data_IF_442688499033
#
_entry.id   IF_442688499033
#
_cell.length_a   1.000
_cell.length_b   1.000
_cell.length_c   1.000
_cell.angle_alpha   90.00
_cell.angle_beta   90.00
_cell.angle_gamma   90.00
#
_symmetry.space_group_name_H-M   'P 1'
#
loop_
_entity.id
_entity.type
_entity.pdbx_description
1 polymer ?
#
# COMPACT_ATOMS: atom_id res chain seq x y z
N UNK A 1 4.98 1.77 -8.35
CA UNK A 1 4.93 2.49 -7.07
C UNK A 1 4.66 1.22 -6.24
N UNK A 2 5.40 1.05 -4.80
CA UNK A 2 5.07 0.04 -3.72
C UNK A 2 4.13 0.57 -3.08
N UNK A 3 3.33 -1.01 -2.14
CA UNK A 3 2.24 -0.26 -1.47
C UNK A 3 2.22 0.43 -0.80
N UNK A 4 3.29 0.75 -0.10
CA UNK A 4 3.64 2.11 1.17
C UNK A 4 3.48 3.24 0.26
N UNK A 5 4.16 3.52 -0.99
CA UNK A 5 3.85 5.00 -1.70
C UNK A 5 2.62 5.02 -2.02
N UNK A 6 1.88 4.41 -2.35
CA UNK A 6 0.29 4.06 -2.58
C UNK A 6 -0.63 4.63 -1.16
N UNK A 7 -0.50 4.20 0.01
CA UNK A 7 -0.84 4.33 1.04
C UNK A 7 -0.56 5.62 1.27
N UNK A 8 0.77 6.43 1.06
CA UNK A 8 1.63 7.45 1.40
C UNK A 8 0.68 8.73 0.42
N UNK A 9 0.17 8.41 -0.97
CA UNK A 9 -0.73 9.16 -1.59
C UNK A 9 -1.82 9.41 -1.53
N UNK A 10 -2.48 8.01 -0.99
CA UNK A 10 -3.86 8.06 -0.14
C UNK A 10 -3.92 9.00 1.28
N UNK A 11 -3.25 8.87 1.83
CA UNK A 11 -2.64 9.99 3.20
C UNK A 11 -2.01 11.32 2.34
N UNK A 12 -0.87 11.72 1.37
CA UNK A 12 -0.52 12.72 1.95
C UNK A 12 -1.36 14.06 0.95
N UNK A 13 -2.32 13.87 0.43
CA UNK A 13 -3.37 14.80 0.06
C UNK A 13 -3.63 15.49 1.50
N UNK A 14 -2.90 16.72 1.65
CA UNK A 14 -2.42 17.68 3.08
C UNK A 14 -4.45 18.24 3.35
N UNK A 15 -4.79 18.40 4.22
CA UNK A 15 -5.85 18.76 4.58
C UNK A 15 -4.62 20.02 5.49
N UNK A 16 -5.14 21.32 5.44
CA UNK A 16 -4.75 22.39 5.86
C UNK A 16 -4.35 22.35 7.75
N UNK A 17 -5.12 21.38 8.19
CA UNK A 17 -4.85 21.35 9.58
C UNK A 17 -4.68 19.64 10.29
N UNK A 18 -3.55 19.45 9.43
CA UNK A 18 -2.87 17.77 9.33
C UNK A 18 -1.72 18.18 10.50
N UNK A 19 -1.63 17.15 11.66
CA UNK A 19 -0.56 16.90 12.47
C UNK A 19 0.82 16.94 11.84
N UNK A 20 1.45 18.12 11.73
CA UNK A 20 2.64 17.85 11.47
C UNK A 20 3.59 16.86 11.93
N UNK A 21 4.12 16.08 11.24
CA UNK A 21 5.33 14.73 12.01
C UNK A 21 6.87 15.80 11.98
N UNK A 22 7.37 15.04 12.69
CA UNK A 22 8.85 16.08 12.90
C UNK A 22 9.30 15.85 11.14
N UNK A 23 9.02 14.96 10.29
CA UNK A 23 9.65 14.76 9.41
C UNK A 23 9.40 15.41 8.21
N UNK A 24 8.09 15.66 7.96
CA UNK A 24 7.22 16.77 7.60
C UNK A 24 7.45 18.04 8.06
N UNK A 25 7.66 18.49 9.09
CA UNK A 25 8.13 19.65 9.09
C UNK A 25 9.38 19.79 9.13
N UNK A 26 10.28 18.90 9.22
CA UNK A 26 12.04 18.47 8.54
C UNK A 26 11.96 19.35 7.20
N UNK A 27 11.32 18.39 6.43
CA UNK A 27 10.75 18.82 4.71
C UNK A 27 10.25 20.17 4.51
N UNK A 28 9.18 20.46 5.24
CA UNK A 28 8.69 21.93 5.28
C UNK A 28 9.74 22.98 5.62
N UNK A 29 10.46 23.09 6.80
CA UNK A 29 11.37 24.38 7.17
C UNK A 29 12.47 24.34 6.13
N UNK A 30 12.86 22.94 5.67
CA UNK A 30 13.92 22.76 4.08
C UNK A 30 13.45 23.63 3.19
N UNK A 31 12.24 23.47 2.42
CA UNK A 31 11.15 23.24 1.27
C UNK A 31 12.05 25.08 1.49
N UNK A 32 11.15 25.66 2.54
CA UNK A 32 11.37 27.34 2.91
C UNK A 32 12.34 28.04 2.40
N UNK A 33 13.52 27.80 2.43
CA UNK A 33 15.06 27.22 2.40
C UNK A 33 15.33 27.36 1.17
N UNK A 34 15.11 26.46 0.31
CA UNK A 34 15.17 26.21 -0.78
C UNK A 34 14.07 26.98 -1.63
N UNK A 35 12.83 27.24 -1.24
CA UNK A 35 12.03 28.24 -2.01
C UNK A 35 12.02 29.62 -1.96
N UNK A 36 12.98 30.10 -0.91
CA UNK A 36 13.76 31.08 -0.44
C UNK A 36 14.94 31.75 -1.51
N UNK A 37 16.08 30.12 -1.30
CA UNK A 37 17.02 30.99 -2.65
C UNK A 37 16.72 30.80 -4.00
N UNK A 38 15.42 29.83 -4.40
CA UNK A 38 14.59 29.56 -6.22
C UNK A 38 14.45 31.53 -6.16
N UNK A 39 13.28 31.86 -5.40
CA UNK A 39 12.81 32.83 -5.87
C UNK A 39 13.91 34.46 -6.32
N UNK A 40 14.95 34.29 -5.28
CA UNK A 40 15.90 35.36 -4.83
C UNK A 40 16.95 34.96 -6.36
N UNK A 41 17.04 34.02 -6.57
CA UNK A 41 18.17 33.42 -7.61
C UNK A 41 17.44 33.54 -8.72
N UNK A 42 16.34 33.24 -8.80
CA UNK A 42 15.14 33.11 -10.44
C UNK A 42 15.59 31.40 -10.87
N UNK A 43 16.04 30.69 -9.85
CA UNK A 43 15.92 29.20 -10.55
C UNK A 43 15.12 27.85 -10.19
N UNK A 44 14.94 27.11 -10.75
CA UNK A 44 13.88 26.37 -10.93
C UNK A 44 13.84 25.54 -9.26
N UNK A 45 12.86 25.87 -8.92
CA UNK A 45 12.34 25.27 -7.80
C UNK A 45 12.49 23.39 -7.64
N UNK A 46 13.38 23.08 -6.53
CA UNK A 46 13.37 22.00 -6.20
C UNK A 46 12.37 21.30 -5.53
N UNK A 47 11.71 20.36 -5.63
CA UNK A 47 10.64 19.89 -4.49
C UNK A 47 11.36 18.94 -3.59
N UNK A 48 11.76 19.67 -1.97
CA UNK A 48 12.53 18.96 -1.35
C UNK A 48 11.76 17.31 -0.65
N UNK A 49 10.56 17.21 -0.78
CA UNK A 49 10.02 16.29 0.02
C UNK A 49 10.33 14.92 -1.05
N UNK A 50 10.10 15.27 -2.64
CA UNK A 50 10.67 14.06 -3.45
C UNK A 50 12.13 13.87 -3.85
N UNK A 51 13.31 14.43 -3.55
CA UNK A 51 14.47 14.43 -3.31
C UNK A 51 15.69 14.53 -1.72
N UNK A 52 14.58 14.49 -0.55
CA UNK A 52 15.14 14.71 0.43
C UNK A 52 14.98 12.91 0.89
N UNK A 53 16.65 12.48 1.39
CA UNK A 53 16.54 10.95 1.60
C UNK A 53 16.67 11.05 2.78
N UNK A 54 16.92 9.94 3.60
CA UNK A 54 17.65 9.05 4.85
C UNK A 54 19.20 9.32 4.40
N UNK A 55 19.74 9.51 5.27
CA UNK A 55 21.25 9.26 5.25
C UNK A 55 21.74 7.87 5.34
N UNK A 56 23.17 7.03 4.86
CA UNK A 56 23.47 5.55 4.85
C UNK A 56 24.68 5.50 5.67
N UNK A 57 25.23 4.66 6.09
CA UNK A 57 26.79 4.46 6.48
C UNK A 57 27.89 5.17 5.96
N UNK A 58 27.71 5.22 5.01
CA UNK A 58 28.40 5.94 3.65
C UNK A 58 28.46 7.66 3.38
N UNK A 59 27.47 8.21 4.18
CA UNK A 59 26.81 9.66 4.22
C UNK A 59 26.84 9.93 5.77
N UNK A 60 28.05 11.35 5.45
CA UNK A 60 27.98 11.95 6.61
C UNK A 60 26.70 12.74 6.96
N UNK A 61 25.50 12.31 7.04
CA UNK A 61 23.92 13.24 7.77
C UNK A 61 23.21 12.14 7.86
N UNK A 62 22.58 12.59 8.45
CA UNK A 62 21.21 11.90 8.81
C UNK A 62 20.16 11.93 7.75
N UNK A 63 20.36 13.29 6.80
CA UNK A 63 19.37 13.28 6.04
C UNK A 63 20.51 13.93 4.77
N UNK A 64 19.84 14.02 3.70
CA UNK A 64 20.56 14.25 2.03
C UNK A 64 19.50 14.62 1.08
N UNK A 65 19.65 15.43 0.44
CA UNK A 65 19.01 16.24 -0.71
C UNK A 65 20.34 16.43 -2.01
N UNK A 66 20.06 15.49 -2.99
CA UNK A 66 20.63 15.84 -4.58
C UNK A 66 20.57 17.37 -4.86
N UNK A 67 21.78 17.65 -4.96
CA UNK A 67 21.13 19.55 -5.50
C UNK A 67 21.84 19.11 -7.13
N UNK A 68 22.29 18.03 -8.05
CA UNK A 68 21.90 18.28 -9.39
C UNK A 68 20.39 17.64 -9.94
N UNK A 69 19.59 18.40 -10.01
CA UNK A 69 18.48 17.77 -10.46
C UNK A 69 18.73 17.57 -12.10
N UNK A 70 17.87 16.64 -12.61
CA UNK A 70 18.16 15.96 -14.47
C UNK A 70 18.12 17.35 -14.86
N UNK A 71 17.31 18.57 -14.76
CA UNK A 71 16.80 19.54 -15.41
C UNK A 71 17.38 20.44 -15.36
N UNK A 72 18.53 20.69 -14.77
CA UNK A 72 19.63 21.45 -14.88
C UNK A 72 19.76 22.39 -13.31
N UNK A 73 19.41 21.87 -12.73
CA UNK A 73 19.53 22.84 -11.42
C UNK A 73 20.73 23.48 -11.15
N UNK A 74 21.03 24.46 -11.14
CA UNK A 74 21.92 25.47 -10.50
C UNK A 74 22.22 25.62 -8.75
N UNK A 75 21.55 25.14 -8.39
CA UNK A 75 21.93 24.63 -6.39
C UNK A 75 23.54 24.87 -6.05
N UNK A 76 24.37 23.80 -7.01
CA UNK A 76 25.52 23.58 -6.67
C UNK A 76 26.40 25.11 -6.35
N UNK A 77 25.81 26.37 -7.06
CA UNK A 77 26.03 27.56 -7.48
C UNK A 77 26.26 28.06 -5.98
N UNK A 78 25.45 27.64 -5.17
CA UNK A 78 24.24 28.55 -3.84
C UNK A 78 24.52 27.80 -2.74
N UNK A 79 25.46 26.69 -3.04
CA UNK A 79 25.88 25.80 -1.96
C UNK A 79 25.96 26.46 -0.66
N UNK A 80 26.65 27.59 -0.60
CA UNK A 80 27.08 28.49 0.59
C UNK A 80 25.93 29.18 1.48
N UNK A 81 25.49 29.81 0.51
CA UNK A 81 24.48 30.28 1.05
C UNK A 81 23.10 29.44 1.53
N UNK A 82 22.84 28.06 1.09
CA UNK A 82 21.86 27.33 1.70
C UNK A 82 22.40 26.64 2.92
N UNK A 83 23.48 25.97 3.00
CA UNK A 83 24.14 25.51 4.37
C UNK A 83 24.45 26.78 5.30
N UNK A 84 24.58 27.73 5.13
CA UNK A 84 24.46 29.34 6.17
C UNK A 84 22.64 28.90 6.42
N UNK A 85 22.30 28.96 5.47
CA UNK A 85 20.69 29.37 5.85
C UNK A 85 20.14 27.90 7.10
N UNK A 86 20.52 26.60 6.17
CA UNK A 86 20.30 25.84 6.80
C UNK A 86 20.33 25.97 8.44
N UNK A 87 21.84 26.26 9.12
CA UNK A 87 22.34 26.39 10.51
C UNK A 87 21.53 27.29 11.02
N UNK A 88 20.58 28.04 10.69
CA UNK A 88 19.39 28.64 11.00
C UNK A 88 18.26 27.99 11.96
N UNK A 89 17.89 26.90 11.09
CA UNK A 89 17.25 25.35 11.87
C UNK A 89 17.84 24.88 12.64
N UNK A 90 17.31 25.34 14.08
CA UNK A 90 17.72 25.21 15.33
C UNK A 90 17.56 23.63 15.68
N UNK A 91 17.14 22.79 15.14
CA UNK A 91 17.29 21.62 15.18
C UNK A 91 18.58 20.70 13.87
N UNK A 92 18.84 21.66 12.91
CA UNK A 92 20.08 20.99 12.03
C UNK A 92 21.45 21.28 13.10
N UNK A 93 21.94 20.56 13.30
CA UNK A 93 23.63 20.66 13.97
C UNK A 93 24.23 21.15 13.12
N UNK A 94 24.45 20.53 11.51
CA UNK A 94 25.27 20.71 10.44
C UNK A 94 24.86 20.57 9.33
N UNK A 95 25.72 21.29 8.10
CA UNK A 95 25.25 21.31 6.54
C UNK A 95 26.60 21.29 6.03
N UNK A 96 26.63 20.07 5.29
CA UNK A 96 27.80 20.23 4.11
C UNK A 96 27.59 19.57 2.60
N UNK A 97 28.22 20.23 1.92
CA UNK A 97 28.07 19.36 0.53
C UNK A 97 29.26 17.92 0.78
N UNK A 98 28.39 17.31 0.59
CA UNK A 98 29.16 15.93 0.01
C UNK A 98 29.44 15.26 -1.17
N UNK A 99 30.27 14.90 -1.66
CA UNK A 99 31.01 14.35 -3.24
C UNK A 99 30.69 15.20 -4.17
N UNK A 100 30.67 16.83 -3.89
CA UNK A 100 29.77 18.12 -5.16
C UNK A 100 28.78 17.62 -5.37
N UNK A 101 27.87 17.38 -4.80
CA UNK A 101 26.32 17.26 -5.67
C UNK A 101 25.22 16.68 -4.32
N UNK A 102 25.77 16.32 -3.18
CA UNK A 102 24.77 16.51 -2.08
C UNK A 102 24.83 16.78 -1.10
N UNK A 103 23.82 18.02 -0.62
CA UNK A 103 23.76 18.57 0.48
C UNK A 103 23.42 17.88 1.54
N UNK A 104 23.94 17.80 2.55
CA UNK A 104 24.02 16.46 3.66
C UNK A 104 23.49 17.57 4.88
N UNK A 105 22.99 17.12 5.80
CA UNK A 105 22.70 17.57 7.32
C UNK A 105 22.32 16.66 8.34
N UNK A 106 23.32 17.31 9.45
CA UNK A 106 23.18 16.31 10.76
C UNK A 106 22.12 16.98 11.43
N UNK A 107 21.21 15.85 11.97
CA UNK A 107 20.11 16.92 12.88
C UNK A 107 20.89 16.63 14.74
N UNK A 108 20.46 17.61 15.60
CA UNK A 108 20.70 17.63 16.65
C UNK A 108 20.07 16.78 17.61
N UNK A 109 20.37 15.63 17.43
CA UNK A 109 19.87 14.19 18.17
C UNK A 109 19.25 14.51 19.23
N UNK A 110 19.78 15.11 20.24
CA UNK A 110 19.52 14.88 21.58
C UNK A 110 18.15 16.20 21.57
N UNK A 111 18.06 17.27 20.55
CA UNK A 111 16.73 18.02 20.54
C UNK A 111 15.95 17.35 19.64
N UNK A 112 15.67 16.67 18.43
CA UNK A 112 15.17 15.82 17.56
C UNK A 112 14.75 14.57 18.83
N UNK A 113 15.69 13.82 19.66
CA UNK A 113 15.20 12.59 20.19
C UNK A 113 13.91 13.32 21.63
N UNK A 114 14.05 14.42 22.12
CA UNK A 114 13.37 15.46 23.24
C UNK A 114 12.05 15.58 22.44
N UNK A 115 11.91 16.25 21.84
CA UNK A 115 11.01 16.79 20.55
C UNK A 115 10.03 15.21 20.39
N UNK A 116 10.21 14.38 19.70
CA UNK A 116 9.61 12.86 19.42
C UNK A 116 9.42 12.19 20.47
N UNK A 117 9.77 12.21 21.76
CA UNK A 117 9.39 11.60 22.84
C UNK A 117 8.48 12.29 23.41
N UNK A 118 8.32 13.38 23.70
CA UNK A 118 7.76 14.22 24.30
C UNK A 118 6.48 14.08 23.31
N UNK A 119 6.07 14.16 21.89
CA UNK A 119 5.04 14.24 21.42
C UNK A 119 4.80 12.23 21.49
N UNK A 120 5.57 11.51 21.82
CA UNK A 120 5.16 9.85 22.02
C UNK A 120 4.37 9.81 22.84
N UNK A 121 5.02 10.45 24.08
CA UNK A 121 4.16 10.91 25.80
C UNK A 121 2.85 10.71 25.38
N UNK A 122 2.92 12.70 25.08
CA UNK A 122 1.76 13.01 24.94
C UNK A 122 0.24 12.17 24.02
N UNK A 123 0.78 11.75 22.63
CA UNK A 123 -0.18 11.04 22.10
C UNK A 123 -0.65 9.85 22.13
N UNK A 124 0.45 9.26 22.40
CA UNK A 124 0.56 7.41 23.37
C UNK A 124 0.56 6.90 22.52
N UNK A 125 -0.97 6.05 21.85
CA UNK A 125 -1.25 4.92 20.95
C UNK A 125 -1.40 5.57 19.48
N UNK A 126 -1.62 6.87 19.54
CA UNK A 126 -2.34 7.95 18.17
C UNK A 126 -1.27 8.19 17.79
N UNK A 127 0.51 8.27 18.15
CA UNK A 127 1.42 8.97 17.65
C UNK A 127 1.53 8.21 16.45
N UNK A 128 2.05 8.82 15.28
CA UNK A 128 2.14 8.33 13.42
C UNK A 128 1.02 8.50 13.27
N UNK A 129 -0.33 8.86 13.79
CA UNK A 129 -2.07 8.68 13.34
C UNK A 129 -2.11 9.48 12.54
N UNK A 130 -2.93 9.82 11.37
CA UNK A 130 -3.26 11.17 10.76
C UNK A 130 -5.13 10.97 10.74
N UNK A 131 -5.63 12.37 11.23
CA UNK A 131 -7.19 12.55 11.14
C UNK A 131 -7.53 12.48 9.92
N UNK A 132 -7.92 11.67 8.99
CA UNK A 132 -8.85 11.77 7.84
C UNK A 132 -9.83 11.47 7.66
N UNK A 133 -10.79 12.04 7.42
CA UNK A 133 -12.57 11.80 7.33
C UNK A 133 -12.65 11.44 5.93
N UNK A 134 -12.08 10.61 5.27
CA UNK A 134 -12.31 10.61 4.13
C UNK A 134 -13.00 8.61 4.17
N UNK A 135 -13.49 8.50 2.69
CA UNK A 135 -14.05 6.92 3.06
C UNK A 135 -13.39 6.28 1.59
N UNK A 136 -13.29 4.63 2.35
CA UNK A 136 -12.32 4.41 1.22
C UNK A 136 -12.91 2.58 1.29
N UNK A 137 -13.45 2.17 -0.41
CA UNK A 137 -13.77 1.01 -0.09
C UNK A 137 -12.67 0.05 -0.53
N UNK A 138 -12.37 -0.84 -0.09
CA UNK A 138 -11.46 -1.74 -0.38
C UNK A 138 -11.96 -3.01 -0.80
N UNK A 139 -11.42 -3.22 -1.80
CA UNK A 139 -11.64 -4.90 -2.94
C UNK A 139 -10.66 -5.78 -2.98
N UNK A 140 -10.87 -6.88 -2.43
CA UNK A 140 -9.77 -7.81 -2.90
C UNK A 140 -10.21 -9.06 -3.30
N UNK A 141 -9.74 -9.48 -4.26
CA UNK A 141 -9.54 -10.19 -5.23
C UNK A 141 -9.13 -11.75 -5.58
N UNK A 142 -9.97 -12.15 -4.91
CA UNK A 142 -8.74 -13.54 -4.77
C UNK A 142 -9.39 -14.87 -5.63
N UNK A 143 -10.24 -14.52 -6.79
CA UNK A 143 -11.09 -15.76 -7.10
C UNK A 143 -9.96 -16.08 -8.05
N UNK A 144 -10.05 -17.26 -8.19
CA UNK A 144 -9.00 -18.46 -8.75
C UNK A 144 -7.61 -17.93 -8.80
N UNK A 145 -7.05 -18.03 -7.60
CA UNK A 145 -6.03 -17.91 -7.14
C UNK A 145 -5.77 -19.11 -6.20
N UNK A 146 -4.40 -19.31 -6.37
CA UNK A 146 -3.84 -20.62 -5.20
C UNK A 146 -3.79 -20.11 -3.83
N UNK A 147 -3.87 -20.95 -3.18
CA UNK A 147 -3.74 -20.45 -1.25
C UNK A 147 -2.74 -19.73 -0.84
N UNK A 148 -1.30 -19.67 -1.42
CA UNK A 148 -0.54 -18.94 -1.00
C UNK A 148 -0.64 -17.45 -1.59
N UNK A 149 -1.43 -17.51 -3.00
CA UNK A 149 -1.66 -15.84 -3.31
C UNK A 149 -2.78 -15.49 -2.54
N UNK A 150 -3.49 -16.24 -2.41
CA UNK A 150 -4.82 -16.11 -1.73
C UNK A 150 -4.67 -15.41 -0.38
N UNK A 151 -3.96 -16.13 0.49
CA UNK A 151 -3.40 -15.19 2.01
C UNK A 151 -2.50 -14.48 1.85
N UNK A 152 -1.56 -14.92 0.73
CA UNK A 152 -1.08 -12.76 0.43
C UNK A 152 -1.90 -11.79 0.29
N UNK A 153 -2.99 -12.27 -0.52
CA UNK A 153 -3.82 -10.83 -0.75
C UNK A 153 -4.36 -10.43 0.61
N UNK A 154 -5.09 -11.42 1.33
CA UNK A 154 -5.95 -11.43 2.07
C UNK A 154 -5.03 -10.92 3.66
N UNK A 155 -4.24 -11.07 4.05
CA UNK A 155 -2.90 -10.53 4.94
C UNK A 155 -2.53 -9.27 4.75
N UNK A 156 -2.56 -8.83 2.86
CA UNK A 156 -1.99 -7.49 2.41
C UNK A 156 -3.37 -6.58 3.01
N UNK A 157 -4.42 -6.99 2.52
CA UNK A 157 -6.12 -6.79 3.25
C UNK A 157 -6.28 -5.92 4.54
N UNK A 158 -5.65 -6.80 5.46
CA UNK A 158 -6.07 -6.83 7.15
C UNK A 158 -5.28 -5.87 7.54
N UNK A 159 -3.73 -5.69 6.85
CA UNK A 159 -2.62 -4.67 7.19
C UNK A 159 -3.36 -3.21 6.53
N UNK A 160 -4.44 -3.32 5.51
CA UNK A 160 -4.26 -2.13 4.69
C UNK A 160 -5.40 -1.19 5.54
N UNK A 161 -6.75 -2.52 5.52
CA UNK A 161 -7.60 -1.84 6.25
C UNK A 161 -7.16 -1.65 8.14
N UNK A 162 -6.63 -2.27 8.37
CA UNK A 162 -6.15 -2.18 9.82
C UNK A 162 -5.62 -0.56 9.61
N UNK A 163 -4.46 -0.38 8.98
CA UNK A 163 -4.19 0.84 8.67
C UNK A 163 -4.91 2.37 8.00
N UNK A 164 -5.84 1.85 7.39
CA UNK A 164 -6.45 3.23 6.66
C UNK A 164 -7.46 3.68 8.08
N UNK A 165 -8.11 2.72 8.69
CA UNK A 165 -8.89 2.92 10.21
C UNK A 165 -8.33 3.37 11.13
N UNK A 166 -6.72 3.04 11.38
CA UNK A 166 -6.00 3.30 12.69
C UNK A 166 -6.03 5.37 12.31
N UNK A 167 -5.67 5.48 11.27
CA UNK A 167 -5.81 7.23 10.26
C UNK A 167 -7.35 7.56 10.24
N UNK A 168 -8.38 7.18 10.76
CA UNK A 168 -10.14 7.50 11.16
C UNK A 168 -10.03 7.26 9.76
N UNK A 169 -10.15 6.50 8.44
CA UNK A 169 -10.61 6.82 7.18
C UNK A 169 -12.20 5.88 7.75
N UNK A 170 -13.17 6.01 6.76
CA UNK A 170 -14.47 5.13 7.05
C UNK A 170 -14.13 4.20 6.13
N UNK A 171 -13.70 2.95 6.11
CA UNK A 171 -12.73 1.71 5.61
C UNK A 171 -14.59 0.85 5.51
N UNK A 172 -14.92 0.65 3.90
CA UNK A 172 -15.57 -0.58 3.63
C UNK A 172 -14.82 -1.75 2.72
N UNK A 173 -15.41 -2.68 3.60
CA UNK A 173 -14.28 -3.49 2.29
C UNK A 173 -15.16 -5.08 2.35
N UNK A 174 -14.85 -5.38 1.07
CA UNK A 174 -15.15 -6.80 0.71
C UNK A 174 -14.17 -7.80 0.17
N UNK A 175 -14.38 -8.76 0.68
CA UNK A 175 -14.11 -10.57 0.45
C UNK A 175 -14.46 -11.13 -0.85
N UNK A 176 -13.61 -11.32 -1.73
CA UNK A 176 -13.89 -12.71 -2.70
C UNK A 176 -13.26 -13.80 -1.97
N UNK A 177 -13.82 -15.32 -1.38
CA UNK A 177 -13.13 -15.83 -1.19
C UNK A 177 -12.11 -15.89 0.12
N UNK A 178 -13.02 -15.06 1.23
CA UNK A 178 -11.56 -14.94 2.16
C UNK A 178 -10.93 -16.50 2.81
N UNK A 179 -9.48 -16.66 2.73
CA UNK A 179 -9.11 -16.93 3.90
C UNK A 179 -9.21 -16.56 4.90
N UNK A 180 -10.17 -16.88 6.00
CA UNK A 180 -10.02 -16.61 7.34
C UNK A 180 -9.39 -16.60 8.29
N UNK A 181 -8.27 -16.10 7.84
CA UNK A 181 -7.49 -15.27 9.50
C UNK A 181 -8.04 -14.77 10.20
N UNK A 182 -7.67 -15.10 11.51
CA UNK A 182 -8.37 -14.85 12.54
C UNK A 182 -8.21 -13.20 13.51
N UNK A 183 -9.70 -12.52 12.63
CA UNK A 183 -9.85 -11.05 13.60
C UNK A 183 -10.68 -10.86 12.92
N UNK A 184 -11.36 -10.28 13.75
CA UNK A 184 -12.47 -9.15 13.66
C UNK A 184 -11.82 -7.77 12.84
N UNK A 185 -11.81 -7.15 11.57
CA UNK A 185 -11.48 -5.83 11.16
C UNK A 185 -11.97 -4.86 11.36
N UNK A 186 -11.12 -3.51 11.85
CA UNK A 186 -11.91 -2.64 11.84
C UNK A 186 -12.09 -1.91 11.32
N UNK A 187 -13.32 -2.07 10.06
CA UNK A 187 -14.08 -1.97 9.17
C UNK A 187 -15.34 -1.95 8.93
N UNK A 188 -16.05 -1.86 8.28
CA UNK A 188 -17.39 -1.84 7.78
C UNK A 188 -17.65 -3.14 6.69
N UNK A 189 -17.78 -4.63 7.20
CA UNK A 189 -17.69 -5.71 6.14
C UNK A 189 -18.89 -5.14 4.99
N UNK A 190 -18.78 -4.73 3.85
CA UNK A 190 -19.93 -5.04 2.99
C UNK A 190 -20.52 -6.65 2.62
N UNK A 191 -21.33 -7.13 3.10
CA UNK A 191 -22.02 -8.52 2.80
C UNK A 191 -22.74 -8.33 1.86
N UNK A 192 -23.04 -8.80 0.31
CA UNK A 192 -23.73 -9.18 -0.40
C UNK A 192 -24.87 -10.42 -0.56
N UNK A 193 -26.04 -9.92 0.05
CA UNK A 193 -26.86 -11.28 0.13
C UNK A 193 -26.89 -12.52 -0.87
N UNK A 194 -27.11 -13.42 -0.53
CA UNK A 194 -27.78 -14.44 -2.39
C UNK A 194 -28.51 -14.21 -3.05
N UNK A 195 -29.23 -13.16 -2.61
CA UNK A 195 -30.76 -12.32 -3.22
C UNK A 195 -30.15 -11.28 -3.97
N UNK A 196 -29.32 -10.17 -3.77
CA UNK A 196 -28.80 -9.29 -4.45
C UNK A 196 -28.51 -9.69 -5.80
N UNK A 197 -29.27 -9.55 -6.78
CA UNK A 197 -29.35 -9.40 -7.78
C UNK A 197 -28.70 -8.31 -8.72
N UNK A 198 -27.79 -8.62 -9.52
CA UNK A 198 -26.97 -7.83 -9.86
C UNK A 198 -26.77 -7.90 -11.71
N UNK A 199 -28.13 -8.71 -11.82
CA UNK A 199 -27.87 -8.78 -13.55
C UNK A 199 -28.49 -7.36 -14.37
N UNK A 200 -29.43 -7.00 -13.46
CA UNK A 200 -30.19 -5.70 -14.21
C UNK A 200 -29.16 -4.53 -14.32
N UNK A 201 -27.85 -4.63 -14.09
CA UNK A 201 -26.82 -4.00 -13.75
C UNK A 201 -26.27 -4.45 -14.91
N UNK A 202 -25.56 -5.57 -14.94
CA UNK A 202 -24.78 -6.37 -16.31
C UNK A 202 -25.53 -5.63 -17.76
N UNK A 203 -27.33 -6.20 -17.59
CA UNK A 203 -27.52 -5.74 -19.03
C UNK A 203 -27.73 -3.99 -19.09
N UNK A 204 -27.79 -2.89 -17.93
CA UNK A 204 -28.05 -1.89 -18.05
C UNK A 204 -26.53 -1.16 -18.46
N UNK A 205 -25.34 -1.87 -18.29
CA UNK A 205 -23.79 -1.37 -18.86
C UNK A 205 -23.78 -1.87 -19.66
N UNK A 206 -24.26 -3.30 -20.25
CA UNK A 206 -24.13 -3.76 -21.58
C UNK A 206 -25.01 -2.95 -22.83
N UNK A 207 -26.27 -2.49 -22.25
CA UNK A 207 -26.53 -1.23 -23.18
C UNK A 207 -25.75 -0.32 -23.31
N UNK A 208 -25.34 0.41 -22.09
CA UNK A 208 -24.78 1.46 -22.00
C UNK A 208 -23.55 1.36 -23.03
N UNK A 209 -22.74 0.67 -22.95
CA UNK A 209 -21.36 0.24 -23.85
C UNK A 209 -22.16 0.00 -25.07
N UNK A 210 -23.85 -0.54 -25.94
CA UNK A 210 -23.84 -0.62 -27.14
C UNK A 210 -23.87 0.85 -27.87
N UNK A 211 -24.44 1.48 -26.66
CA UNK A 211 -24.92 3.03 -27.24
C UNK A 211 -23.66 4.21 -27.16
N UNK A 212 -22.66 3.82 -26.49
CA UNK A 212 -21.92 4.69 -25.80
C UNK A 212 -20.47 5.33 -27.17
N UNK A 213 -20.01 6.51 -26.72
CA UNK A 213 -19.90 7.50 -27.78
C UNK A 213 -18.22 7.07 -27.98
N UNK A 214 -18.01 6.03 -27.34
CA UNK A 214 -15.99 4.96 -27.57
C UNK A 214 -16.31 3.87 -28.02
N UNK A 215 -17.57 3.82 -28.80
CA UNK A 215 -18.10 2.51 -29.50
C UNK A 215 -17.02 2.12 -30.74
N UNK A 216 -16.51 1.19 -30.86
CA UNK A 216 -15.80 1.17 -31.86
C UNK A 216 -16.16 -0.34 -32.88
N UNK A 217 -15.57 -0.29 -34.59
CA UNK A 217 -15.94 -1.20 -34.96
C UNK A 217 -14.96 -2.47 -34.18
N UNK A 218 -15.83 -4.03 -34.44
CA UNK A 218 -15.02 -5.01 -33.87
C UNK A 218 -14.70 -5.66 -34.76
N UNK A 219 -13.48 -6.67 -35.28
CA UNK A 219 -13.44 -8.00 -35.65
C UNK A 219 -14.20 -9.28 -35.54
N UNK A 220 -14.25 -9.45 -34.17
CA UNK A 220 -14.60 -10.23 -33.49
C UNK A 220 -16.39 -10.18 -33.25
N UNK A 221 -16.59 -11.67 -33.99
CA UNK A 221 -18.15 -11.92 -33.76
C UNK A 221 -18.51 -11.39 -31.85
N UNK A 222 -19.88 -11.35 -32.07
CA UNK A 222 -20.38 -10.89 -30.95
C UNK A 222 -19.38 -10.49 -29.58
N UNK A 223 -18.95 -9.52 -30.62
CA UNK A 223 -18.05 -8.25 -29.44
C UNK A 223 -18.36 -7.11 -29.53
N UNK A 224 -18.25 -6.62 -28.14
CA UNK A 224 -18.25 -4.82 -28.09
C UNK A 224 -16.98 -4.70 -27.75
N UNK A 225 -16.88 -3.55 -28.58
CA UNK A 225 -15.32 -3.37 -28.50
C UNK A 225 -15.28 -1.66 -28.06
N UNK A 226 -14.71 -0.91 -27.02
CA UNK A 226 -14.67 0.23 -26.53
C UNK A 226 -13.47 0.66 -26.76
N UNK A 227 -13.00 2.16 -27.51
CA UNK A 227 -11.39 2.63 -26.81
C UNK A 227 -11.21 3.29 -26.06
N UNK A 228 -10.74 2.38 -25.28
CA UNK A 228 -9.92 2.63 -24.02
C UNK A 228 -9.05 3.83 -24.23
N UNK A 229 -8.13 3.75 -25.68
CA UNK A 229 -6.81 4.32 -25.56
C UNK A 229 -7.46 6.44 -25.89
N UNK A 230 -8.22 6.44 -26.43
CA UNK A 230 -9.07 7.94 -26.47
C UNK A 230 -9.52 8.43 -25.87
N UNK A 231 -10.62 7.08 -24.35
CA UNK A 231 -10.50 7.90 -22.97
C UNK A 231 -10.02 7.86 -22.48
N UNK A 232 -8.96 7.49 -22.14
CA UNK A 232 -7.33 7.49 -21.10
C UNK A 232 -7.05 9.03 -21.89
N UNK A 233 -6.38 9.24 -22.86
CA UNK A 233 -6.16 10.37 -23.49
C UNK A 233 -6.78 11.47 -23.50
N UNK A 234 -8.37 11.48 -23.71
CA UNK A 234 -9.27 12.47 -23.23
C UNK A 234 -9.04 13.09 -22.33
N UNK A 235 -9.23 12.76 -21.04
CA UNK A 235 -9.23 12.29 -19.43
C UNK A 235 -8.21 12.30 -18.53
N UNK A 236 -6.46 12.71 -19.23
CA UNK A 236 -5.10 12.54 -18.88
C UNK A 236 -5.21 11.62 -18.05
N UNK A 237 -5.91 9.83 -17.64
CA UNK A 237 -5.90 8.98 -17.22
C UNK A 237 -4.43 7.82 -17.29
N UNK A 238 -3.68 7.91 -18.63
CA UNK A 238 -2.59 7.19 -18.92
C UNK A 238 -1.57 6.98 -17.71
N UNK A 239 -1.76 7.49 -16.57
CA UNK A 239 -1.21 6.78 -15.37
C UNK A 239 -1.58 5.50 -15.05
N UNK A 240 -3.27 4.94 -15.12
CA UNK A 240 -3.25 3.63 -14.92
C UNK A 240 -3.46 2.64 -15.78
N UNK A 241 -3.28 2.77 -17.35
CA UNK A 241 -3.34 1.40 -18.41
C UNK A 241 -2.56 2.45 -19.50
N UNK A 242 -0.98 2.17 -19.39
CA UNK A 242 -0.34 2.66 -20.52
C UNK A 242 -0.43 1.16 -21.75
N UNK A 243 -0.83 0.22 -21.42
CA UNK A 243 -1.13 -0.31 -22.19
C UNK A 243 -2.94 -1.52 -22.55
N UNK A 244 -3.60 -0.23 -22.03
CA UNK A 244 -4.89 -0.42 -23.25
C UNK A 244 -5.45 0.05 -24.15
N UNK A 245 -4.91 -0.57 -24.67
CA UNK A 245 -5.88 -0.22 -26.31
C UNK A 245 -7.52 -0.05 -26.30
N UNK A 246 -7.79 -1.03 -26.22
CA UNK A 246 -9.85 -1.56 -26.62
C UNK A 246 -9.73 -2.67 -25.42
N UNK A 247 -11.13 -2.44 -24.87
CA UNK A 247 -11.94 -2.55 -24.47
C UNK A 247 -12.84 -3.86 -24.76
N UNK A 248 -12.58 -4.80 -24.25
CA UNK A 248 -13.65 -6.19 -25.49
C UNK A 248 -14.44 -6.88 -24.73
N UNK A 249 -15.82 -6.67 -24.94
CA UNK A 249 -17.07 -7.05 -23.96
C UNK A 249 -17.69 -7.78 -24.99
N UNK A 250 -17.59 -9.78 -24.35
CA UNK A 250 -18.70 -10.42 -25.10
C UNK A 250 -19.84 -10.30 -24.92
N UNK A 251 -20.69 -10.36 -25.66
CA UNK A 251 -21.90 -10.29 -25.44
C UNK A 251 -22.92 -11.61 -25.27
N UNK A 252 -21.88 -12.52 -24.58
CA UNK A 252 -22.76 -13.55 -23.78
C UNK A 252 -22.62 -13.19 -22.81
N UNK A 253 -23.55 -13.86 -21.80
CA UNK A 253 -24.09 -14.16 -20.45
C UNK A 253 -23.32 -13.88 -19.34
N UNK A 254 -21.84 -14.19 -19.46
CA UNK A 254 -20.66 -14.57 -19.35
C UNK A 254 -19.27 -13.83 -19.24
N UNK A 255 -19.58 -12.72 -19.57
CA UNK A 255 -18.21 -12.06 -19.59
C UNK A 255 -18.15 -11.57 -18.02
N UNK A 256 -16.35 -12.21 -17.76
CA UNK A 256 -15.65 -11.62 -16.67
C UNK A 256 -15.90 -10.32 -16.26
N UNK A 257 -15.44 -9.55 -17.27
CA UNK A 257 -15.03 -8.10 -17.13
C UNK A 257 -16.48 -7.42 -16.81
N UNK A 258 -17.68 -8.21 -17.52
CA UNK A 258 -18.22 -6.73 -17.64
C UNK A 258 -19.52 -7.35 -16.01
N UNK A 259 -18.98 -8.45 -15.55
CA UNK A 259 -19.14 -9.22 -14.60
C UNK A 259 -18.88 -8.30 -13.09
N UNK A 260 -17.03 -8.38 -13.45
CA UNK A 260 -16.73 -7.76 -12.04
C UNK A 260 -17.07 -5.94 -12.42
N UNK A 261 -17.43 -5.76 -13.31
CA UNK A 261 -17.33 -4.16 -13.28
C UNK A 261 -19.06 -3.78 -13.11
N UNK A 262 -19.82 -4.63 -13.63
CA UNK A 262 -21.42 -4.65 -12.68
C UNK A 262 -21.64 -5.02 -11.11
N UNK A 263 -20.33 -5.68 -10.58
CA UNK A 263 -20.15 -5.98 -9.18
C UNK A 263 -19.51 -4.82 -8.27
N UNK A 264 -18.60 -4.30 -9.02
CA UNK A 264 -18.23 -3.17 -8.28
C UNK A 264 -19.43 -1.82 -8.23
N UNK A 265 -19.97 -1.82 -9.38
CA UNK A 265 -21.27 -1.15 -9.42
C UNK A 265 -22.19 -1.12 -8.43
N UNK A 266 -22.17 -2.54 -8.11
CA UNK A 266 -23.56 -3.34 -7.36
C UNK A 266 -22.89 -2.55 -6.01
N UNK A 267 -22.03 -3.31 -5.07
CA UNK A 267 -21.69 -2.61 -4.20
C UNK A 267 -21.31 -0.98 -3.65
N UNK A 268 -21.32 -0.23 -4.67
CA UNK A 268 -21.40 1.09 -4.16
C UNK A 268 -22.97 1.71 -4.25
N UNK A 269 -23.61 1.40 -5.01
CA UNK A 269 -25.38 1.51 -5.32
C UNK A 269 -26.02 0.78 -4.53
N UNK A 270 -25.50 -0.18 -4.08
CA UNK A 270 -26.96 -0.98 -3.58
C UNK A 270 -26.54 -1.13 -1.65
N UNK A 271 -25.07 -1.31 -1.49
CA UNK A 271 -24.80 -1.45 -0.24
C UNK A 271 -23.46 -0.38 0.44
N UNK A 272 -23.71 0.89 -0.23
CA UNK A 272 -23.25 2.13 0.41
C UNK A 272 -24.04 3.26 0.20
N UNK A 273 -23.95 3.42 1.59
CA UNK A 273 -25.36 5.39 2.03
C UNK A 273 -24.61 5.99 1.23
N UNK A 274 -23.26 6.40 0.96
CA UNK A 274 -22.22 7.11 0.05
C UNK A 274 -21.49 6.82 -0.61
N UNK A 275 -20.84 7.75 -2.04
CA UNK A 275 -19.67 7.24 -2.65
C UNK A 275 -18.91 7.22 -2.27
N UNK A 276 -17.84 6.35 -2.00
CA UNK A 276 -16.17 5.92 -1.39
C UNK A 276 -15.89 7.51 -2.47
N UNK A 277 -14.60 8.15 -1.70
CA UNK A 277 -14.19 8.68 -2.19
C UNK A 277 -12.67 8.07 -3.15
N UNK A 278 -12.17 7.19 -2.57
CA UNK A 278 -11.37 5.99 -3.23
C UNK A 278 -11.88 4.71 -3.16
N UNK A 279 -11.65 4.05 -4.39
CA UNK A 279 -11.56 2.70 -4.26
C UNK A 279 -10.00 1.96 -4.26
N UNK A 280 -9.78 1.03 -3.33
CA UNK A 280 -8.39 0.73 -3.14
C UNK A 280 -8.97 -1.01 -3.68
N UNK A 281 -8.25 -1.25 -4.65
CA UNK A 281 -7.57 -2.71 -5.49
C UNK A 281 -6.88 -3.68 -4.64
N UNK A 282 -7.08 -4.23 -4.08
CA UNK A 282 -5.64 -5.63 -3.30
C UNK A 282 -6.08 -6.81 -4.59
N UNK A 283 -5.53 -6.89 -5.45
CA UNK A 283 -5.09 -7.74 -6.74
C UNK A 283 -3.70 -8.76 -7.18
N UNK A 284 -4.06 -9.84 -7.32
CA UNK A 284 -2.92 -10.54 -7.67
C UNK A 284 -2.55 -9.71 -9.15
N UNK A 285 -0.90 -9.91 -9.30
CA UNK A 285 -0.58 -9.81 -10.57
C UNK A 285 -0.70 -10.64 -12.08
N UNK A 286 -1.43 -11.33 -11.68
CA UNK A 286 -2.39 -12.50 -12.80
C UNK A 286 -3.27 -12.01 -13.12
N UNK A 287 -4.40 -10.94 -12.52
CA UNK A 287 -5.31 -10.48 -12.28
C UNK A 287 -5.68 -8.51 -12.75
N UNK A 288 -4.26 -8.20 -12.72
CA UNK A 288 -4.22 -6.83 -13.43
C UNK A 288 -4.94 -6.54 -14.86
N UNK A 289 -4.37 -7.25 -15.29
CA UNK A 289 -5.14 -6.76 -16.72
C UNK A 289 -7.11 -6.55 -16.60
N UNK A 290 -7.66 -7.74 -16.10
CA UNK A 290 -9.17 -7.81 -16.34
C UNK A 290 -9.62 -6.25 -15.38
N UNK A 291 -9.03 -6.40 -13.76
CA UNK A 291 -9.44 -5.06 -13.03
C UNK A 291 -9.23 -3.79 -13.75
N UNK A 292 -8.07 -3.59 -14.41
CA UNK A 292 -7.70 -2.51 -15.28
C UNK A 292 -9.20 -1.84 -16.08
N UNK A 293 -9.32 -2.50 -17.16
CA UNK A 293 -10.22 -3.06 -17.69
C UNK A 293 -11.33 -3.00 -17.10
N UNK A 294 -12.09 -3.45 -16.39
CA UNK A 294 -13.37 -3.53 -15.58
C UNK A 294 -13.30 -1.84 -15.04
N UNK A 295 -12.30 -1.53 -14.08
CA UNK A 295 -12.40 -0.10 -13.61
C UNK A 295 -12.39 1.07 -14.38
N UNK A 296 -11.89 1.09 -15.72
CA UNK A 296 -12.00 1.77 -17.02
C UNK A 296 -13.33 1.91 -17.62
N UNK A 297 -13.66 0.73 -17.76
CA UNK A 297 -15.08 0.51 -18.30
C UNK A 297 -16.73 0.99 -17.68
N UNK A 298 -15.78 0.75 -15.66
CA UNK A 298 -17.14 1.70 -14.84
C UNK A 298 -17.14 3.55 -15.43
N UNK A 299 -15.81 3.42 -15.44
CA UNK A 299 -15.76 5.31 -15.63
C UNK A 299 -15.94 5.27 -17.41
N UNK A 300 -15.85 4.75 -18.09
CA UNK A 300 -16.55 5.39 -19.69
C UNK A 300 -17.96 5.30 -19.53
N UNK A 301 -18.98 4.27 -19.00
CA UNK A 301 -20.24 4.15 -18.48
C UNK A 301 -21.33 4.83 -18.22
N UNK A 302 -20.52 5.27 -16.95
CA UNK A 302 -21.37 5.65 -15.36
C UNK A 302 -20.53 6.92 -15.66
N UNK A 303 -19.79 7.83 -16.00
CA UNK A 303 -19.25 9.25 -15.93
C UNK A 303 -18.90 9.54 -14.13
N UNK A 304 -19.07 8.54 -13.43
CA UNK A 304 -18.44 8.52 -12.19
C UNK A 304 -16.83 8.44 -11.94
N UNK A 305 -16.33 9.69 -12.14
CA UNK A 305 -15.07 9.92 -11.06
C UNK A 305 -14.88 9.06 -10.11
N UNK A 306 -14.03 8.72 -10.28
CA UNK A 306 -13.62 7.85 -8.82
C UNK A 306 -12.07 7.63 -9.14
N UNK A 307 -11.45 7.92 -7.59
CA UNK A 307 -9.93 7.57 -7.62
C UNK A 307 -10.00 6.17 -7.20
N UNK A 308 -8.82 5.42 -8.04
CA UNK A 308 -8.46 4.24 -7.79
C UNK A 308 -7.37 3.93 -7.35
N UNK A 309 -6.92 2.88 -6.81
CA UNK A 309 -5.82 2.66 -5.91
C UNK A 309 -5.79 1.28 -6.01
N UNK A 310 -4.34 1.06 -6.17
CA UNK A 310 -3.94 -0.57 -6.73
C UNK A 310 -2.73 -1.08 -6.25
N UNK A 311 -3.08 -2.06 -4.98
CA UNK A 311 -2.22 -3.02 -4.95
C UNK A 311 -2.17 -4.13 -4.88
N UNK A 312 -0.88 -4.25 -6.17
CA UNK A 312 -0.87 -5.24 -6.69
C UNK A 312 0.45 -6.20 -6.13
N UNK A 313 -0.10 -7.70 -5.69
CA UNK A 313 0.77 -8.86 -5.24
C UNK A 313 1.32 -9.47 -6.45
N UNK A 314 2.90 -9.99 -6.22
CA UNK A 314 3.24 -10.71 -7.27
C UNK A 314 2.95 -12.30 -6.79
N UNK A 315 3.30 -13.04 -7.11
CA UNK A 315 3.26 -14.84 -7.03
C UNK A 315 3.85 -15.01 -6.09
N UNK A 316 3.44 -16.34 -5.08
CA UNK A 316 4.24 -16.71 -4.04
C UNK A 316 4.36 -18.15 -3.94
N UNK A 317 5.22 -18.07 -3.72
CA UNK A 317 5.69 -19.52 -3.68
C UNK A 317 6.70 -20.39 -2.55
N UNK A 318 6.25 -21.66 -2.26
CA UNK A 318 7.21 -21.86 -1.23
C UNK A 318 8.25 -22.31 -1.97
N UNK A 319 9.53 -22.72 -1.13
CA UNK A 319 11.21 -22.56 -1.44
C UNK A 319 11.15 -24.15 -0.84
N UNK A 320 10.57 -25.55 -1.64
CA UNK A 320 10.50 -26.95 -1.83
C UNK A 320 10.12 -27.49 -2.96
N UNK A 321 11.07 -29.05 -3.31
CA UNK A 321 10.69 -29.41 -4.94
C UNK A 321 9.19 -29.98 -4.40
N UNK A 322 8.41 -30.23 -3.89
CA UNK A 322 7.88 -30.75 -3.68
C UNK A 322 6.40 -29.69 -3.55
N UNK A 323 5.14 -29.81 -3.62
CA UNK A 323 3.95 -29.19 -3.23
C UNK A 323 3.13 -29.53 -2.25
N UNK A 324 3.43 -28.05 -1.35
CA UNK A 324 3.31 -28.32 -0.03
C UNK A 324 2.04 -27.02 -0.27
N UNK A 325 1.15 -27.66 1.44
CA UNK A 325 -0.02 -26.92 1.28
C UNK A 325 -0.33 -25.82 2.40
N UNK A 326 -1.18 -24.81 2.05
CA UNK A 326 -0.81 -23.86 3.09
C UNK A 326 -0.96 -24.15 4.47
N UNK A 327 -1.91 -25.21 4.78
CA UNK A 327 -2.13 -25.42 5.96
C UNK A 327 -0.67 -26.24 6.43
N UNK A 328 -0.16 -27.09 5.79
CA UNK A 328 0.92 -27.43 6.03
C UNK A 328 2.16 -26.58 6.90
N UNK A 329 2.16 -25.59 5.39
CA UNK A 329 2.87 -24.57 6.07
C UNK A 329 3.01 -23.91 6.79
N UNK A 330 1.57 -23.55 7.80
CA UNK A 330 1.28 -22.94 8.96
C UNK A 330 1.81 -23.93 10.09
N UNK A 331 1.47 -25.33 10.01
CA UNK A 331 1.98 -26.43 10.88
C UNK A 331 3.07 -26.42 11.12
N UNK A 332 4.26 -26.61 10.02
CA UNK A 332 5.27 -26.43 10.57
C UNK A 332 5.82 -25.18 10.91
N UNK A 333 5.19 -23.94 10.82
CA UNK A 333 5.65 -22.67 12.08
C UNK A 333 5.66 -22.49 12.89
N UNK A 334 4.14 -23.07 13.08
CA UNK A 334 3.61 -23.62 14.64
C UNK A 334 4.46 -24.54 15.30
N UNK A 335 4.90 -26.13 14.64
CA UNK A 335 5.46 -26.59 15.31
C UNK A 335 7.01 -26.11 15.37
N UNK A 336 7.69 -25.38 14.52
CA UNK A 336 8.88 -24.60 14.97
C UNK A 336 9.31 -23.44 16.31
N UNK A 337 7.63 -22.60 16.30
CA UNK A 337 7.60 -22.07 17.73
C UNK A 337 7.30 -22.51 18.79
N UNK A 338 7.09 -23.55 18.76
CA UNK A 338 6.75 -24.68 20.10
C UNK A 338 7.80 -25.52 20.75
N UNK A 339 8.47 -25.72 19.58
CA UNK A 339 10.23 -26.32 20.07
C UNK A 339 11.07 -25.16 20.41
N UNK A 340 11.24 -24.05 19.65
CA UNK A 340 11.75 -22.87 20.53
C UNK A 340 11.20 -22.37 21.47
N UNK A 341 10.24 -22.39 21.74
CA UNK A 341 9.66 -21.63 23.52
C UNK A 341 9.88 -23.00 24.32
N UNK A 342 9.48 -23.99 23.75
CA UNK A 342 10.70 -25.33 25.05
C UNK A 342 10.94 -25.39 25.29
N UNK A 343 12.29 -24.82 24.48
CA UNK A 343 13.48 -24.54 24.95
C UNK A 343 14.19 -23.84 25.49
N UNK A 344 13.43 -22.86 25.47
CA UNK A 344 13.67 -21.56 26.42
C UNK A 344 13.32 -21.10 27.84
N UNK A 345 12.06 -21.96 27.66
CA UNK A 345 11.40 -21.61 28.84
C UNK A 345 11.30 -23.04 29.71
N UNK A 346 11.09 -22.79 31.12
CA UNK A 346 11.18 -24.07 32.09
C UNK A 346 9.50 -25.04 31.51
N UNK A 347 9.45 -26.17 31.29
CA UNK A 347 8.50 -26.76 31.84
C UNK A 347 7.07 -26.62 32.27
N UNK A 348 7.32 -25.96 33.46
CA UNK A 348 5.79 -25.04 34.24
C UNK A 348 5.52 -24.09 33.17
N UNK A 349 5.90 -23.66 32.23
CA UNK A 349 5.53 -22.56 31.50
C UNK A 349 4.59 -22.83 30.37
N UNK A 350 5.57 -24.46 30.31
CA UNK A 350 4.68 -24.38 28.82
C UNK A 350 3.34 -25.20 29.07
N UNK A 351 3.55 -25.81 30.77
CA UNK A 351 1.62 -26.02 30.99
C UNK A 351 0.78 -24.95 31.68
N UNK A 352 1.00 -23.81 31.33
CA UNK A 352 0.01 -22.79 31.79
C UNK A 352 -1.01 -22.35 30.70
N UNK A 353 -2.07 -22.65 31.22
CA UNK A 353 -3.29 -21.88 30.69
C UNK A 353 -3.35 -20.98 29.64
N UNK A 354 -2.35 -19.98 29.18
CA UNK A 354 -1.88 -19.15 28.61
C UNK A 354 -1.21 -19.56 27.09
N UNK A 355 -0.27 -20.83 27.38
CA UNK A 355 0.43 -21.54 26.64
C UNK A 355 0.03 -21.15 25.51
N UNK A 356 -1.16 -21.97 24.72
CA UNK A 356 -1.33 -22.01 23.74
C UNK A 356 -1.86 -20.33 22.90
N UNK A 357 -2.17 -19.75 23.55
CA UNK A 357 -2.53 -18.30 22.92
C UNK A 357 -1.88 -17.78 22.75
N UNK A 358 0.31 -17.73 23.80
CA UNK A 358 1.14 -16.99 23.20
C UNK A 358 1.83 -17.96 22.00
N UNK A 359 1.52 -19.41 21.77
CA UNK A 359 1.91 -20.12 20.46
C UNK A 359 1.17 -19.30 19.54
N UNK A 360 -0.37 -18.92 19.43
CA UNK A 360 -1.00 -18.73 18.08
C UNK A 360 -0.49 -17.44 17.72
N UNK A 361 -0.14 -16.23 18.80
CA UNK A 361 -0.02 -14.84 18.78
C UNK A 361 1.47 -14.86 18.08
N UNK A 362 2.37 -15.73 18.22
CA UNK A 362 3.53 -15.75 17.76
C UNK A 362 3.53 -16.18 16.38
N UNK A 363 2.49 -17.33 16.17
CA UNK A 363 2.79 -18.23 15.00
C UNK A 363 1.92 -16.98 14.21
N UNK A 364 1.10 -16.23 14.51
CA UNK A 364 0.22 -15.24 13.43
C UNK A 364 1.26 -14.04 12.83
N UNK A 365 1.80 -13.86 14.12
CA UNK A 365 3.29 -13.00 14.12
C UNK A 365 4.11 -13.62 12.84
N UNK A 366 4.23 -14.48 12.97
CA UNK A 366 5.28 -15.35 11.89
C UNK A 366 4.98 -15.17 10.96
N UNK A 367 3.76 -15.71 10.16
CA UNK A 367 2.86 -15.97 9.38
C UNK A 367 2.80 -14.05 8.54
N UNK A 368 2.31 -13.70 9.32
CA UNK A 368 2.28 -12.18 8.91
C UNK A 368 3.77 -11.51 8.52
N UNK A 369 4.71 -11.18 9.14
CA UNK A 369 5.81 -11.37 8.61
C UNK A 369 6.52 -11.83 7.53
N UNK A 370 6.21 -13.53 7.31
CA UNK A 370 6.45 -13.83 6.01
C UNK A 370 5.75 -13.81 4.36
N UNK A 371 4.68 -13.05 5.06
CA UNK A 371 3.89 -12.69 3.93
C UNK A 371 4.14 -11.23 3.38
N UNK A 372 4.33 -10.49 4.60
CA UNK A 372 4.16 -9.05 4.27
C UNK A 372 5.59 -8.37 4.36
N UNK A 373 7.05 -9.08 4.53
CA UNK A 373 8.46 -8.95 4.47
C UNK A 373 8.87 -8.31 3.31
N UNK A 374 8.37 -8.06 2.08
CA UNK A 374 8.63 -7.91 0.65
C UNK A 374 7.57 -6.83 0.12
N UNK A 375 8.34 -6.01 -0.67
CA UNK A 375 6.87 -5.32 -1.50
C UNK A 375 6.42 -6.52 -2.39
N UNK A 376 4.75 -5.51 -2.21
CA UNK A 376 3.66 -6.30 -3.08
C UNK A 376 4.37 -6.58 -4.83
N UNK A 377 5.12 -5.60 -5.27
CA UNK A 377 5.88 -5.63 -6.09
C UNK A 377 7.06 -6.88 -6.65
N UNK A 378 7.11 -7.71 -5.86
CA UNK A 378 8.81 -8.65 -5.62
C UNK A 378 7.90 -10.16 -5.58
N UNK A 379 8.08 -11.03 -6.42
CA UNK A 379 7.98 -12.60 -5.89
C UNK A 379 7.92 -12.89 -4.89
N UNK A 380 7.10 -13.27 -3.78
CA UNK A 380 8.04 -13.91 -2.64
C UNK A 380 8.15 -15.63 -2.79
N UNK A 381 9.21 -15.66 -1.90
CA UNK A 381 9.61 -16.93 -1.63
C UNK A 381 9.60 -17.44 -0.64
N UNK A 382 8.90 -18.18 -0.07
CA UNK A 382 8.41 -18.22 1.13
C UNK A 382 9.14 -19.83 2.08
N UNK A 383 10.25 -19.41 2.97
CA UNK A 383 10.60 -20.43 3.12
C UNK A 383 10.26 -21.66 4.02
N UNK A 384 10.16 -22.69 4.21
CA UNK A 384 9.38 -23.81 4.76
C UNK A 384 10.38 -23.74 5.68
N UNK A 385 10.35 -24.19 7.37
CA UNK A 385 10.92 -24.33 8.34
C UNK A 385 11.37 -26.11 8.09
N UNK A 386 12.50 -26.16 7.87
CA UNK A 386 13.10 -27.57 7.79
C UNK A 386 13.82 -28.30 9.07
N UNK A 387 13.99 -29.45 9.81
CA UNK A 387 14.67 -29.89 10.61
C UNK A 387 16.65 -29.53 10.49
N UNK A 388 16.85 -29.26 9.54
CA UNK A 388 17.92 -29.58 9.02
C UNK A 388 19.07 -27.87 9.16
N UNK A 389 18.10 -26.78 8.87
CA UNK A 389 18.58 -25.55 8.32
C UNK A 389 18.44 -24.87 9.84
N UNK A 390 19.82 -24.08 9.77
CA UNK A 390 20.13 -23.01 11.14
C UNK A 390 18.82 -22.26 11.19
N UNK A 391 18.85 -21.44 12.22
CA UNK A 391 18.04 -20.70 12.15
C UNK A 391 17.83 -19.56 11.31
N UNK A 392 16.58 -19.65 10.60
CA UNK A 392 16.15 -18.90 9.80
C UNK A 392 15.60 -17.90 11.40
N UNK A 393 15.29 -16.74 11.00
CA UNK A 393 15.50 -15.45 11.92
C UNK A 393 14.10 -14.84 11.42
N UNK A 394 13.47 -15.58 12.19
CA UNK A 394 11.94 -15.09 11.75
C UNK A 394 11.78 -13.82 12.61
N UNK A 395 11.52 -12.81 11.72
CA UNK A 395 11.27 -11.41 11.99
C UNK A 395 10.02 -11.33 12.71
N UNK A 396 9.00 -11.91 12.99
CA UNK A 396 7.95 -11.16 13.20
C UNK A 396 7.80 -12.26 15.07
N UNK A 397 8.67 -13.01 14.83
CA UNK A 397 8.78 -13.55 16.55
C UNK A 397 10.06 -12.67 17.20
N UNK A 398 10.81 -11.87 16.43
CA UNK A 398 11.78 -11.32 17.07
C UNK A 398 10.96 -10.21 17.35
N UNK A 399 10.45 -9.58 16.55
CA UNK A 399 9.52 -7.96 16.74
C UNK A 399 9.04 -8.68 18.11
N UNK A 400 7.72 -9.51 18.11
CA UNK A 400 6.74 -9.94 19.83
C UNK A 400 8.04 -9.82 20.56
N UNK A 401 9.25 -11.05 20.41
CA UNK A 401 10.25 -11.03 21.78
C UNK A 401 10.63 -9.60 21.91
N UNK A 402 11.09 -8.22 21.15
CA UNK A 402 11.97 -7.17 21.67
C UNK A 402 10.22 -6.66 21.85
N UNK A 403 9.06 -6.72 21.73
CA UNK A 403 8.49 -5.85 22.97
C UNK A 403 7.94 -6.23 23.56
N UNK A 404 7.75 -7.41 24.20
CA UNK A 404 7.62 -8.08 25.57
C UNK A 404 8.75 -7.97 26.41
N UNK A 405 10.17 -7.79 26.13
CA UNK A 405 11.17 -7.15 26.51
C UNK A 405 11.03 -6.17 26.99
#
# INVERSE_FOLDING_TARGET
MSSTEILESLICLRVKDERIFFVSKLEADIQSVFSEISNKKKINKIMVQKYLKQGNIFLKGDFYVLLQSPEGCRYLEYSEELIEKLKDISYILDAEIYSHFYLTFRLNRPFVFKKVFDEVLKYGKTYGMVEKHQSVLVLVHNENLNDFDKMRNSLSAEHVISFLSTNHFTVYYHFIDLVKSCTSLNGNEIICAEDCSFNDMHQSLESKASHSEWKICCDVHDCLCLDGKAFLEKYDLLKYGKSINHIKILKNSGSELLTKTAYIKHLMSKHMHNKPDYILHIISHSKKIIIYESCILLQMLDDVSLDHAFIINQSTSPKIKSEISITEFINAQKQEIQNAMAHKYDPGISHDKLWSSRIDILLDSAVKFSFLKISSSMVLKLQVPSHNNNSVKNLGIFVQYNFAR
#
